data_IF_082910341456
#
_entry.id   IF_082910341456
#
_cell.length_a   1.000
_cell.length_b   1.000
_cell.length_c   1.000
_cell.angle_alpha   90.00
_cell.angle_beta   90.00
_cell.angle_gamma   90.00
#
_symmetry.space_group_name_H-M   'P 1'
#
loop_
_entity.id
_entity.type
_entity.pdbx_description
1 polymer ?
#
# COMPACT_ATOMS: atom_id res chain seq x y z
N UNK A 1 -35.82 20.47 13.73
CA UNK A 1 -34.42 20.59 13.26
C UNK A 1 -33.45 19.35 13.70
N UNK A 2 -33.18 18.34 13.08
CA UNK A 2 -31.76 17.03 13.47
C UNK A 2 -30.67 17.86 13.55
N UNK A 3 -30.09 17.76 14.48
CA UNK A 3 -28.68 18.36 14.54
C UNK A 3 -27.91 17.12 13.94
N UNK A 4 -27.36 17.59 12.64
CA UNK A 4 -26.16 16.54 11.75
C UNK A 4 -24.85 16.99 12.28
N UNK A 5 -24.66 15.99 13.45
CA UNK A 5 -23.37 16.14 13.64
C UNK A 5 -21.89 16.75 12.66
N UNK A 6 -21.66 17.73 12.33
CA UNK A 6 -20.50 17.55 11.44
C UNK A 6 -18.83 17.04 11.68
N UNK A 7 -19.83 15.74 10.69
CA UNK A 7 -18.35 14.51 10.33
C UNK A 7 -16.84 15.57 10.44
N UNK A 8 -16.61 15.60 11.61
CA UNK A 8 -14.63 16.28 11.25
C UNK A 8 -14.08 14.98 10.18
N UNK A 9 -14.08 15.51 9.31
CA UNK A 9 -13.02 14.93 8.28
C UNK A 9 -11.81 14.69 8.81
N UNK A 10 -11.34 13.27 9.21
CA UNK A 10 -10.58 13.03 9.57
C UNK A 10 -9.10 13.08 8.67
N UNK A 11 -7.61 13.80 9.18
CA UNK A 11 -6.83 13.87 8.26
C UNK A 11 -6.64 13.04 7.45
N UNK A 12 -6.81 13.11 6.05
CA UNK A 12 -5.29 11.93 5.44
C UNK A 12 -4.26 11.56 6.19
N UNK A 13 -4.29 10.39 6.55
CA UNK A 13 -2.90 9.34 6.89
C UNK A 13 -2.64 9.79 8.72
N UNK A 14 -3.38 10.22 9.50
CA UNK A 14 -3.70 10.16 11.13
C UNK A 14 -3.09 8.80 11.42
N UNK A 15 -3.93 7.61 10.34
CA UNK A 15 -3.82 6.25 11.30
C UNK A 15 -2.61 5.16 10.55
N UNK A 16 -1.81 5.91 9.77
CA UNK A 16 -0.42 4.79 9.17
C UNK A 16 0.70 5.35 9.36
N UNK A 17 1.17 4.63 10.68
CA UNK A 17 2.36 4.48 10.77
C UNK A 17 3.56 4.47 9.92
N UNK A 18 4.74 5.44 9.89
CA UNK A 18 5.56 5.40 8.83
C UNK A 18 5.88 4.26 8.38
N UNK A 19 6.01 3.36 7.13
CA UNK A 19 7.17 2.22 6.96
C UNK A 19 8.38 2.92 6.36
N UNK A 20 9.26 2.31 7.42
CA UNK A 20 10.68 1.98 6.71
C UNK A 20 10.76 0.82 6.23
N UNK A 21 11.23 1.00 4.95
CA UNK A 21 11.84 0.00 4.11
C UNK A 21 13.18 0.04 3.49
N UNK A 22 14.06 -0.46 3.70
CA UNK A 22 15.55 -0.94 3.46
C UNK A 22 14.99 -1.81 1.62
N UNK A 23 15.66 -0.96 1.10
CA UNK A 23 15.95 -1.26 -0.07
C UNK A 23 17.36 -0.62 -0.88
N UNK A 24 18.28 -2.14 -1.31
CA UNK A 24 19.56 -1.00 -1.92
C UNK A 24 19.01 -0.14 -3.07
N UNK A 25 20.27 0.69 -3.49
CA UNK A 25 20.10 1.25 -5.03
C UNK A 25 19.35 1.14 -6.09
N UNK A 26 20.00 -0.27 -6.69
CA UNK A 26 18.91 -0.78 -7.46
C UNK A 26 17.92 -0.78 -7.20
N UNK A 27 17.27 -1.32 -6.25
CA UNK A 27 15.47 -1.70 -5.73
C UNK A 27 15.03 -0.30 -6.13
N UNK A 28 15.39 0.90 -5.33
CA UNK A 28 14.87 1.92 -5.16
C UNK A 28 14.93 2.90 -6.96
N UNK A 29 16.00 2.62 -7.79
CA UNK A 29 15.61 3.22 -8.99
C UNK A 29 14.25 2.35 -9.74
N UNK A 30 14.35 0.82 -9.48
CA UNK A 30 13.35 -0.05 -10.06
C UNK A 30 12.09 0.41 -9.40
N UNK A 31 11.77 0.66 -8.36
CA UNK A 31 10.68 1.36 -7.80
C UNK A 31 10.49 2.53 -8.15
N UNK A 32 11.20 3.44 -8.25
CA UNK A 32 10.45 5.04 -8.61
C UNK A 32 10.18 5.15 -10.44
N UNK A 33 11.44 4.25 -10.90
CA UNK A 33 10.85 3.93 -12.45
C UNK A 33 9.25 3.72 -12.90
N UNK A 34 8.96 2.77 -11.94
CA UNK A 34 7.33 2.00 -12.06
C UNK A 34 6.89 3.11 -11.30
N UNK A 35 7.07 3.35 -10.57
CA UNK A 35 5.91 4.79 -9.89
C UNK A 35 6.18 5.99 -10.17
N UNK A 36 6.76 6.41 -11.51
CA UNK A 36 6.54 7.60 -12.46
C UNK A 36 5.70 6.86 -13.81
N UNK A 37 5.89 5.81 -13.78
CA UNK A 37 5.11 5.41 -15.32
C UNK A 37 3.39 5.25 -15.00
N UNK A 38 3.62 5.19 -13.59
CA UNK A 38 1.95 5.06 -13.49
C UNK A 38 1.58 6.29 -12.60
N UNK A 39 2.23 7.29 -12.77
CA UNK A 39 1.96 8.38 -12.11
C UNK A 39 1.67 8.85 -10.57
N UNK A 40 2.35 7.52 -9.59
CA UNK A 40 1.93 7.58 -8.20
C UNK A 40 3.21 7.86 -7.77
N UNK A 41 3.37 8.29 -6.33
CA UNK A 41 4.57 8.46 -5.32
C UNK A 41 5.35 6.93 -5.44
N UNK A 42 6.23 7.33 -5.10
CA UNK A 42 7.28 6.11 -4.28
C UNK A 42 6.29 5.31 -2.88
N UNK A 43 6.23 5.64 -2.42
CA UNK A 43 5.38 5.21 -1.18
C UNK A 43 3.87 4.85 -1.19
N UNK A 44 3.14 5.45 -2.30
CA UNK A 44 1.99 4.69 -2.80
C UNK A 44 2.43 3.70 -3.65
N UNK A 45 3.23 3.70 -4.38
CA UNK A 45 3.62 2.28 -5.45
C UNK A 45 4.10 0.95 -4.02
N UNK A 46 4.81 1.09 -3.34
CA UNK A 46 5.79 -0.05 -2.21
C UNK A 46 4.05 -0.40 -1.61
N UNK A 47 3.55 0.57 -1.12
CA UNK A 47 2.25 0.02 -0.56
C UNK A 47 1.31 -0.64 -1.50
N UNK A 48 1.09 -0.51 -2.36
CA UNK A 48 0.53 -1.22 -3.76
C UNK A 48 0.60 -2.54 -3.81
N UNK A 49 2.64 -2.86 -3.79
CA UNK A 49 3.23 -4.13 -4.28
C UNK A 49 3.34 -4.93 -2.47
N UNK A 50 3.20 -4.53 -1.31
CA UNK A 50 2.63 -4.94 -0.91
C UNK A 50 1.56 -6.14 -0.33
N UNK A 51 0.57 -4.99 -0.65
CA UNK A 51 -0.87 -5.58 -0.79
C UNK A 51 -1.10 -6.70 -2.09
N UNK A 52 -0.65 -6.48 -3.10
CA UNK A 52 -0.46 -7.17 -4.13
C UNK A 52 0.14 -8.55 -3.70
N UNK A 53 1.25 -8.19 -3.05
CA UNK A 53 1.77 -9.91 -2.69
C UNK A 53 1.07 -10.44 -1.46
N UNK A 54 0.37 -9.55 -0.49
CA UNK A 54 0.03 -10.73 0.33
C UNK A 54 -1.50 -11.12 -0.22
N UNK A 55 -2.56 -10.38 -1.25
CA UNK A 55 -3.16 -11.37 -2.01
C UNK A 55 -2.80 -12.53 -2.39
N UNK A 56 -1.77 -12.41 -3.58
CA UNK A 56 -1.01 -13.81 -3.83
C UNK A 56 -0.74 -14.72 -2.94
N UNK A 57 0.05 -14.20 -1.98
CA UNK A 57 0.48 -15.65 -1.06
C UNK A 57 -1.05 -16.09 -0.63
N UNK A 58 -1.98 -15.49 0.00
CA UNK A 58 -3.45 -15.70 0.28
C UNK A 58 -3.67 -17.18 -0.78
N UNK A 59 -3.51 -16.45 -1.71
CA UNK A 59 -3.93 -17.32 -2.81
C UNK A 59 -3.14 -18.60 -2.76
N UNK A 60 -1.88 -18.47 -2.81
CA UNK A 60 -1.41 -19.09 -2.73
C UNK A 60 -1.64 -20.40 -1.61
N UNK A 61 -1.79 -20.09 -0.29
CA UNK A 61 -1.77 -20.62 0.72
C UNK A 61 -3.40 -21.52 0.69
N UNK A 62 -4.30 -20.74 0.29
CA UNK A 62 -5.74 -21.65 -0.16
C UNK A 62 -5.18 -22.84 -1.02
N UNK A 63 -4.65 -22.13 -2.61
CA UNK A 63 -4.09 -23.75 -3.28
C UNK A 63 -3.58 -24.71 -2.81
N UNK A 64 -3.04 -24.35 -2.25
CA UNK A 64 -1.88 -25.58 -1.03
C UNK A 64 -2.94 -26.48 0.11
N UNK A 65 -3.56 -25.62 0.64
CA UNK A 65 -4.49 -26.21 1.91
C UNK A 65 -5.55 -27.49 1.16
N UNK A 66 -5.82 -27.75 -0.42
CA UNK A 66 -6.73 -28.58 -1.21
C UNK A 66 -6.27 -30.13 -1.39
N UNK A 67 -4.89 -30.30 -0.53
CA UNK A 67 -4.10 -31.65 -0.81
C UNK A 67 -3.99 -32.53 0.97
#
# INVERSE_FOLDING_TARGET
>A
MKNVSIARRTAKGVTTKPLGVRLTSDEVDEVEGYAEKLERSRAWFLRFLILRGLADYKRELASKSIH
#
